data_IF_475256584575
#
_entry.id   IF_475256584575
#
_cell.length_a   1.000
_cell.length_b   1.000
_cell.length_c   1.000
_cell.angle_alpha   90.00
_cell.angle_beta   90.00
_cell.angle_gamma   90.00
#
_symmetry.space_group_name_H-M   'P 1'
#
loop_
_entity.id
_entity.type
_entity.pdbx_description
1 polymer ?
#
# COMPACT_ATOMS: atom_id res chain seq x y z
N UNK A 1 4.38 -16.90 -27.78
CA UNK A 1 2.65 -16.09 -27.37
C UNK A 1 3.13 -15.89 -25.88
N UNK A 2 3.07 -16.49 -24.83
CA UNK A 2 2.96 -16.13 -22.92
C UNK A 2 3.99 -15.51 -22.90
N UNK A 3 5.37 -15.45 -23.09
CA UNK A 3 5.98 -14.12 -23.27
C UNK A 3 5.22 -12.89 -23.33
N UNK A 4 4.83 -12.90 -24.83
CA UNK A 4 4.15 -11.50 -25.48
C UNK A 4 3.39 -10.89 -24.72
N UNK A 5 2.27 -11.37 -23.97
CA UNK A 5 1.08 -11.29 -23.33
C UNK A 5 1.98 -10.48 -21.56
N UNK A 6 3.05 -11.28 -21.81
CA UNK A 6 3.19 -10.69 -19.97
C UNK A 6 4.05 -8.95 -20.70
N UNK A 7 4.86 -8.77 -21.70
CA UNK A 7 5.21 -8.01 -21.66
C UNK A 7 5.27 -6.51 -22.36
N UNK A 8 4.04 -7.21 -23.61
CA UNK A 8 3.45 -5.50 -23.91
C UNK A 8 2.81 -5.12 -23.38
N UNK A 9 1.67 -5.93 -22.79
CA UNK A 9 1.09 -4.99 -21.72
C UNK A 9 1.67 -4.41 -20.44
N UNK A 10 2.70 -5.03 -19.86
CA UNK A 10 2.99 -4.55 -19.19
C UNK A 10 4.22 -3.38 -19.12
N UNK A 11 4.55 -3.19 -20.44
CA UNK A 11 5.87 -2.20 -20.54
C UNK A 11 5.51 -0.82 -20.64
N UNK A 12 4.48 -0.40 -21.63
CA UNK A 12 3.97 0.94 -21.20
C UNK A 12 3.51 1.57 -19.72
N UNK A 13 3.12 0.31 -18.78
CA UNK A 13 2.46 0.33 -17.76
C UNK A 13 3.41 0.69 -16.56
N UNK A 14 4.82 -0.19 -16.53
CA UNK A 14 6.03 -0.58 -15.58
C UNK A 14 6.48 1.10 -15.75
N UNK A 15 6.40 2.42 -16.32
CA UNK A 15 6.68 3.73 -16.32
C UNK A 15 8.48 3.80 -16.81
N UNK A 16 8.80 2.56 -17.21
CA UNK A 16 10.23 2.44 -17.61
C UNK A 16 10.35 3.30 -18.96
N UNK A 17 9.58 3.04 -19.77
CA UNK A 17 9.54 4.16 -21.46
C UNK A 17 9.13 5.27 -21.38
N UNK A 18 7.83 5.48 -20.80
CA UNK A 18 7.02 6.62 -20.41
C UNK A 18 6.16 6.86 -19.27
N UNK A 19 6.67 8.14 -18.68
CA UNK A 19 6.11 8.04 -17.17
C UNK A 19 4.73 7.88 -17.27
N UNK A 20 4.08 7.14 -17.08
CA UNK A 20 2.42 7.18 -16.64
C UNK A 20 1.59 7.69 -15.34
N UNK A 21 0.85 8.81 -15.24
CA UNK A 21 0.53 9.50 -14.59
C UNK A 21 0.12 8.92 -13.50
N UNK A 22 -0.01 7.64 -12.96
CA UNK A 22 -0.68 6.54 -12.00
C UNK A 22 0.52 5.86 -11.34
N UNK A 23 0.24 5.43 -10.48
CA UNK A 23 1.02 4.38 -9.31
C UNK A 23 0.40 2.85 -9.94
N UNK A 24 1.40 2.46 -10.43
CA UNK A 24 1.75 1.08 -11.04
C UNK A 24 0.61 0.16 -9.68
N UNK A 25 -0.81 -0.41 -10.22
CA UNK A 25 -1.66 -0.94 -9.28
C UNK A 25 -1.60 -2.03 -10.22
N UNK A 26 -2.64 -3.63 -9.39
CA UNK A 26 -3.28 -4.56 -9.76
C UNK A 26 -3.85 -4.57 -11.10
N UNK A 27 -4.23 -3.63 -11.19
CA UNK A 27 -5.50 -3.31 -12.11
C UNK A 27 -4.07 -3.69 -13.57
N UNK A 28 -3.01 -2.84 -13.67
CA UNK A 28 -2.16 -3.23 -14.74
C UNK A 28 -1.26 -4.57 -15.03
N UNK A 29 -1.98 -5.57 -13.89
CA UNK A 29 -1.51 -6.22 -14.09
C UNK A 29 -2.09 -7.73 -14.57
N UNK A 30 -3.40 -7.18 -14.66
CA UNK A 30 -4.49 -8.72 -15.08
C UNK A 30 -4.18 -8.93 -16.40
N UNK A 31 -4.02 -8.84 -17.34
CA UNK A 31 -3.85 -8.41 -18.83
C UNK A 31 -1.92 -9.61 -18.72
N UNK A 32 -0.96 -8.95 -17.84
CA UNK A 32 0.44 -9.81 -17.64
C UNK A 32 0.30 -10.94 -17.29
N UNK A 33 -0.56 -11.57 -16.96
CA UNK A 33 -1.42 -12.58 -15.28
C UNK A 33 -1.76 -13.43 -16.07
N UNK A 34 -2.83 -13.32 -17.42
CA UNK A 34 -3.12 -14.01 -18.40
C UNK A 34 -1.84 -14.92 -19.03
N UNK A 35 -1.09 -14.14 -19.35
CA UNK A 35 0.49 -14.75 -20.02
C UNK A 35 1.54 -15.79 -18.92
N UNK A 36 1.26 -15.02 -17.93
CA UNK A 36 2.30 -15.56 -16.69
C UNK A 36 1.39 -17.53 -16.68
N UNK A 37 0.24 -17.31 -16.74
CA UNK A 37 -0.75 -18.32 -16.49
C UNK A 37 -0.72 -19.10 -17.56
N UNK A 38 -0.66 -19.08 -18.74
CA UNK A 38 -0.29 -19.58 -19.45
C UNK A 38 0.83 -20.59 -20.20
N UNK A 39 2.12 -19.93 -19.09
CA UNK A 39 3.60 -20.52 -19.48
C UNK A 39 3.67 -21.57 -17.84
N UNK A 40 2.72 -20.83 -17.08
CA UNK A 40 2.64 -21.90 -15.94
C UNK A 40 2.27 -23.90 -16.31
N UNK A 41 1.13 -23.07 -16.96
CA UNK A 41 0.34 -24.50 -17.56
C UNK A 41 1.09 -25.13 -18.54
N UNK A 42 1.75 -24.92 -19.48
CA UNK A 42 2.71 -25.44 -20.36
C UNK A 42 3.48 -25.86 -19.82
N UNK A 43 4.47 -24.72 -18.58
CA UNK A 43 5.36 -25.57 -18.24
C UNK A 43 5.08 -27.07 -17.60
N UNK A 44 3.79 -26.92 -16.67
CA UNK A 44 3.70 -28.24 -16.06
C UNK A 44 3.22 -29.23 -17.21
N UNK A 45 2.70 -28.71 -17.76
CA UNK A 45 2.08 -30.31 -19.20
C UNK A 45 3.52 -30.64 -19.20
N UNK A 46 4.44 -29.84 -19.63
CA UNK A 46 5.79 -30.47 -20.07
C UNK A 46 6.67 -31.22 -18.63
N UNK A 47 6.46 -30.92 -17.82
CA UNK A 47 7.15 -31.50 -16.98
C UNK A 47 6.51 -32.82 -15.94
N UNK A 48 4.71 -32.85 -16.60
CA UNK A 48 3.71 -34.46 -16.32
C UNK A 48 4.76 -35.07 -16.99
N UNK A 49 5.14 -35.25 -17.96
CA UNK A 49 5.32 -36.68 -18.66
C UNK A 49 6.58 -37.05 -18.05
N UNK A 50 7.38 -36.76 -17.29
CA UNK A 50 8.02 -37.44 -15.96
C UNK A 50 7.63 -37.81 -14.65
N UNK A 51 7.16 -39.13 -14.02
CA UNK A 51 6.89 -39.32 -12.94
C UNK A 51 7.10 -38.37 -12.24
N UNK A 52 8.41 -38.52 -11.66
CA UNK A 52 8.73 -37.59 -10.28
C UNK A 52 9.12 -36.19 -10.24
N UNK A 53 9.15 -35.64 -11.57
CA UNK A 53 8.93 -34.25 -11.40
C UNK A 53 7.68 -33.75 -11.56
N UNK A 54 6.55 -34.54 -11.71
CA UNK A 54 5.20 -34.31 -11.79
C UNK A 54 4.62 -34.27 -10.21
N UNK A 55 5.37 -35.35 -9.46
CA UNK A 55 5.05 -35.35 -8.08
C UNK A 55 5.48 -34.39 -7.14
N UNK A 56 6.80 -33.80 -7.63
CA UNK A 56 7.68 -32.26 -6.95
C UNK A 56 6.91 -31.41 -7.58
N UNK A 57 6.24 -31.23 -8.87
CA UNK A 57 5.73 -29.72 -9.36
C UNK A 57 4.39 -29.95 -8.52
N UNK A 58 3.80 -30.70 -7.90
CA UNK A 58 2.59 -30.52 -7.63
C UNK A 58 2.13 -30.54 -5.81
N UNK A 59 4.18 -30.99 -5.10
CA UNK A 59 3.96 -30.50 -4.08
C UNK A 59 4.51 -29.34 -4.05
N UNK A 60 5.48 -28.32 -4.92
CA UNK A 60 5.94 -27.38 -5.05
C UNK A 60 4.44 -26.52 -5.20
N UNK A 61 3.81 -26.79 -6.22
CA UNK A 61 2.28 -26.09 -6.79
C UNK A 61 1.76 -25.83 -5.04
N UNK A 62 1.57 -27.02 -4.60
CA UNK A 62 0.51 -27.21 -3.46
C UNK A 62 1.26 -26.04 -2.49
N UNK A 63 2.21 -26.21 -2.06
CA UNK A 63 2.95 -25.39 -0.86
C UNK A 63 3.10 -24.30 -0.84
N UNK A 64 3.44 -23.67 -2.35
CA UNK A 64 3.02 -22.25 -3.27
C UNK A 64 1.57 -22.02 -2.68
N UNK A 65 0.59 -22.23 -3.05
CA UNK A 65 -1.04 -22.00 -2.93
C UNK A 65 -1.15 -22.13 -0.90
N UNK A 66 -0.57 -22.80 -0.16
CA UNK A 66 -0.81 -23.11 0.92
C UNK A 66 -0.22 -22.11 1.68
N UNK A 67 1.03 -20.88 1.23
CA UNK A 67 1.86 -20.23 2.01
C UNK A 67 1.12 -18.97 1.56
N UNK A 68 0.39 -18.58 0.09
CA UNK A 68 -0.37 -17.58 -0.28
C UNK A 68 -1.76 -17.81 -0.17
N UNK A 69 -2.11 -18.70 0.64
CA UNK A 69 -3.28 -18.64 1.56
C UNK A 69 -3.22 -18.21 3.06
N UNK A 70 -1.59 -18.51 3.48
CA UNK A 70 -1.57 -18.59 4.72
C UNK A 70 -1.25 -16.24 4.56
N UNK A 71 -0.83 -16.19 3.70
CA UNK A 71 -0.56 -14.78 3.57
C UNK A 71 -1.49 -14.22 3.61
N UNK A 72 -2.75 -14.80 2.56
CA UNK A 72 -4.11 -13.80 2.15
C UNK A 72 -4.95 -13.73 3.86
N UNK A 73 -5.04 -14.82 4.22
CA UNK A 73 -5.49 -14.55 5.83
C UNK A 73 -4.47 -13.33 6.68
N UNK A 74 -3.55 -13.36 6.61
CA UNK A 74 -2.98 -12.94 7.22
C UNK A 74 -3.19 -11.01 7.02
N UNK A 75 -3.02 -10.88 5.68
CA UNK A 75 -3.22 -9.67 5.69
C UNK A 75 -4.68 -9.12 5.35
N UNK A 76 -5.74 -10.11 4.95
CA UNK A 76 -7.23 -9.84 5.56
C UNK A 76 -7.87 -9.72 6.68
N UNK A 77 -6.96 -10.11 7.77
CA UNK A 77 -6.92 -9.71 9.04
C UNK A 77 -6.33 -8.17 9.67
N UNK A 78 -5.37 -7.70 9.08
CA UNK A 78 -4.95 -6.58 8.74
C UNK A 78 -5.78 -5.67 8.59
N UNK A 79 -6.68 -5.73 7.60
CA UNK A 79 -7.41 -5.29 6.65
C UNK A 79 -9.13 -4.89 7.77
N UNK A 80 -9.02 -5.24 8.59
CA UNK A 80 -10.60 -4.95 9.69
C UNK A 80 -10.07 -4.68 10.54
N UNK A 81 -8.83 -3.66 10.57
CA UNK A 81 -8.51 -2.59 11.83
C UNK A 81 -7.98 -1.61 10.95
N UNK A 82 -8.22 -0.07 10.73
CA UNK A 82 -7.41 0.70 9.65
C UNK A 82 -5.92 1.55 10.33
N UNK A 83 -5.99 1.48 11.72
CA UNK A 83 -4.52 1.46 12.55
C UNK A 83 -4.01 0.07 12.11
N UNK A 84 -4.54 -0.90 12.27
CA UNK A 84 -3.61 -1.74 11.81
C UNK A 84 -2.81 -1.94 10.68
N UNK A 85 -3.79 -1.61 9.43
CA UNK A 85 -3.69 -1.46 8.15
C UNK A 85 -2.32 -0.68 7.50
N UNK A 86 -3.00 0.50 8.17
CA UNK A 86 -1.91 2.16 7.95
C UNK A 86 -0.13 1.76 9.19
N UNK A 87 -0.74 0.80 10.31
CA UNK A 87 0.22 0.41 10.54
C UNK A 87 1.11 -0.27 9.86
N UNK A 88 0.63 -1.37 9.26
CA UNK A 88 1.30 -2.47 8.21
C UNK A 88 1.64 -1.22 7.21
N UNK A 89 1.47 -0.47 6.65
CA UNK A 89 2.09 0.27 5.20
C UNK A 89 3.14 1.11 5.62
N UNK A 90 3.71 1.78 6.97
CA UNK A 90 5.01 2.37 7.45
C UNK A 90 6.18 1.34 7.42
N UNK A 91 5.65 0.05 7.31
CA UNK A 91 6.62 -0.82 7.42
C UNK A 91 7.10 -1.30 5.65
N UNK A 92 6.27 -0.97 4.83
CA UNK A 92 6.67 -0.63 3.90
C UNK A 92 7.00 0.45 2.47
N UNK A 93 6.12 1.56 2.98
CA UNK A 93 6.36 2.99 2.89
C UNK A 93 6.77 3.54 3.90
N UNK A 94 7.65 4.14 4.54
CA UNK A 94 8.05 4.79 5.75
C UNK A 94 7.83 6.40 5.39
N UNK A 95 8.21 6.66 4.14
CA UNK A 95 8.32 7.39 3.63
C UNK A 95 6.74 8.69 2.89
N UNK A 96 5.55 7.70 3.11
CA UNK A 96 4.58 7.99 2.49
C UNK A 96 3.91 8.91 3.60
N UNK A 97 3.61 10.46 3.18
CA UNK A 97 2.61 11.54 3.75
C UNK A 97 1.66 10.71 4.43
N UNK A 98 0.56 10.27 2.96
CA UNK A 98 -1.01 10.17 2.72
C UNK A 98 -1.11 8.73 4.73
N UNK A 99 0.10 7.58 4.63
CA UNK A 99 0.11 6.67 5.74
C UNK A 99 0.22 7.45 6.90
N UNK A 100 1.17 8.21 7.12
CA UNK A 100 1.35 8.95 8.32
C UNK A 100 0.07 9.56 8.89
N UNK A 101 -0.69 10.64 7.97
CA UNK A 101 -1.55 11.11 8.18
C UNK A 101 -2.63 10.14 8.89
N UNK A 102 -3.08 8.84 7.80
CA UNK A 102 -4.39 8.35 8.42
C UNK A 102 -3.87 7.47 9.50
N UNK A 103 -2.33 7.07 9.87
CA UNK A 103 -2.37 6.73 11.30
C UNK A 103 -3.02 7.77 12.48
N UNK A 104 -2.61 8.99 12.25
CA UNK A 104 -2.71 9.97 13.18
C UNK A 104 -4.64 10.18 13.37
N UNK A 105 -5.22 10.02 12.13
CA UNK A 105 -6.63 10.20 12.02
C UNK A 105 -6.99 9.31 12.35
N UNK A 106 -6.83 7.43 12.22
CA UNK A 106 -7.66 6.77 12.63
C UNK A 106 -7.44 6.71 14.34
N UNK A 107 -5.94 6.92 14.50
CA UNK A 107 -5.71 6.84 16.12
C UNK A 107 -6.66 7.92 16.74
N UNK A 108 -6.88 8.84 16.18
CA UNK A 108 -7.64 10.04 17.05
C UNK A 108 -9.42 9.57 17.26
N UNK A 109 -9.64 8.78 16.20
CA UNK A 109 -11.04 8.61 16.71
C UNK A 109 -11.36 7.29 17.29
N UNK A 110 -10.25 6.76 17.87
CA UNK A 110 -10.66 5.34 18.62
C UNK A 110 -9.76 5.42 20.03
N UNK A 111 -8.67 6.31 20.37
CA UNK A 111 -8.21 6.82 21.69
C UNK A 111 -7.41 7.72 21.09
N UNK A 112 -8.20 8.87 22.37
CA UNK A 112 -7.72 10.26 22.67
C UNK A 112 -6.54 10.11 23.67
N UNK A 113 -6.22 9.03 24.51
CA UNK A 113 -5.05 8.93 25.59
C UNK A 113 -3.82 8.90 24.91
N UNK A 114 -3.77 9.01 23.34
CA UNK A 114 -2.16 9.08 22.84
C UNK A 114 -2.18 10.10 21.73
N UNK A 115 -2.88 11.31 22.40
CA UNK A 115 -2.27 12.70 21.91
C UNK A 115 -0.94 13.30 21.43
N UNK A 116 0.15 12.84 21.47
CA UNK A 116 1.63 13.15 21.56
C UNK A 116 1.93 12.08 20.39
N UNK A 117 1.44 11.44 19.92
CA UNK A 117 1.88 10.02 18.99
C UNK A 117 1.12 10.66 17.84
N UNK A 118 -0.04 11.19 18.35
CA UNK A 118 -1.27 11.83 17.48
C UNK A 118 -0.46 12.84 16.50
N UNK A 119 -0.02 13.82 17.44
CA UNK A 119 0.50 15.18 16.24
C UNK A 119 1.89 14.42 15.98
N UNK A 120 2.66 13.83 16.40
CA UNK A 120 4.11 13.26 15.95
C UNK A 120 3.91 12.65 14.77
N UNK A 121 2.63 12.09 14.29
CA UNK A 121 2.47 11.64 12.91
C UNK A 121 1.78 12.45 11.99
N UNK A 122 1.10 13.36 12.39
CA UNK A 122 0.11 14.28 11.67
C UNK A 122 1.81 15.06 11.31
N UNK A 123 2.70 15.66 12.40
CA UNK A 123 3.56 16.79 11.73
C UNK A 123 4.69 16.05 10.96
N UNK A 124 5.00 14.82 11.16
CA UNK A 124 5.19 13.78 10.14
C UNK A 124 4.89 13.64 8.75
N UNK A 125 3.86 13.45 8.70
CA UNK A 125 2.80 13.66 7.61
C UNK A 125 3.47 14.96 6.82
N UNK A 126 3.16 16.08 7.86
CA UNK A 126 3.74 17.70 7.17
C UNK A 126 4.94 17.57 6.58
N UNK A 127 5.89 17.21 7.59
CA UNK A 127 7.06 17.17 6.72
C UNK A 127 7.83 16.14 5.63
N UNK A 128 7.38 14.94 5.26
CA UNK A 128 7.04 14.47 4.25
C UNK A 128 6.11 15.24 3.04
N UNK A 129 5.24 16.42 2.93
CA UNK A 129 4.31 16.79 2.47
C UNK A 129 4.28 17.88 3.00
N UNK A 130 5.40 19.03 2.68
CA UNK A 130 4.86 20.49 3.04
C UNK A 130 3.52 21.27 2.27
N UNK A 131 3.06 20.71 1.37
CA UNK A 131 1.89 21.07 0.70
C UNK A 131 0.05 20.01 1.12
N UNK A 132 0.71 19.32 2.21
CA UNK A 132 -0.63 18.41 2.53
C UNK A 132 -1.59 18.99 3.48
N UNK A 133 -2.10 19.70 2.98
CA UNK A 133 -3.74 20.99 3.68
C UNK A 133 -4.18 20.05 4.78
N UNK A 134 -4.96 18.47 4.76
CA UNK A 134 -5.74 18.05 5.46
C UNK A 134 -4.84 17.48 6.43
N UNK A 135 -3.64 17.14 6.38
CA UNK A 135 -2.86 16.70 7.48
C UNK A 135 -2.72 18.25 8.43
N UNK A 136 -2.59 19.34 8.26
CA UNK A 136 -2.25 20.45 8.48
C UNK A 136 -3.89 20.80 9.18
N UNK A 137 -4.44 21.06 8.35
CA UNK A 137 -6.30 21.00 9.23
C UNK A 137 -6.36 20.24 10.34
N UNK A 138 -6.27 18.83 10.06
CA UNK A 138 -6.83 18.04 11.27
C UNK A 138 -5.76 17.84 12.58
N UNK A 139 -4.46 18.48 12.36
CA UNK A 139 -3.40 19.15 13.35
C UNK A 139 -4.14 19.94 14.01
N UNK A 140 -4.31 20.83 13.14
CA UNK A 140 -4.93 22.85 13.70
C UNK A 140 -5.90 22.23 14.61
N UNK A 141 -7.07 21.48 14.50
CA UNK A 141 -8.26 21.41 15.08
C UNK A 141 -7.85 20.47 16.16
N UNK A 142 -6.94 19.63 15.97
CA UNK A 142 -5.94 18.90 17.82
C UNK A 142 -5.25 19.62 18.38
N UNK A 143 -4.93 21.02 18.08
CA UNK A 143 -3.86 22.02 18.77
C UNK A 143 -5.21 22.40 19.24
N UNK A 144 -6.14 23.25 18.73
CA UNK A 144 -6.72 23.94 19.03
C UNK A 144 -7.81 23.51 20.43
N UNK A 145 -8.28 22.12 20.38
CA UNK A 145 -8.47 21.60 21.56
C UNK A 145 -7.79 21.11 22.72
N UNK A 146 -6.23 21.28 22.82
CA UNK A 146 -5.37 21.37 23.44
C UNK A 146 -5.11 22.77 24.30
N UNK A 147 -5.66 23.66 23.42
CA UNK A 147 -5.29 25.67 23.80
C UNK A 147 -4.05 25.76 23.39
N UNK A 148 -3.82 25.11 21.88
CA UNK A 148 -2.76 25.68 21.59
C UNK A 148 -3.34 26.78 20.40
N UNK A 149 -3.87 28.08 20.34
CA UNK A 149 -4.33 28.18 19.33
C UNK A 149 -3.09 29.29 18.55
N UNK A 150 -2.11 29.34 19.18
CA UNK A 150 -1.31 29.95 17.89
C UNK A 150 -0.51 29.33 17.01
N UNK A 151 -0.72 27.85 17.42
CA UNK A 151 0.55 27.07 16.32
C UNK A 151 -1.21 26.67 15.51
N UNK A 152 -2.45 26.51 16.01
CA UNK A 152 -3.06 25.82 15.09
C UNK A 152 -3.80 27.05 14.09
N UNK A 153 -3.42 28.46 14.54
CA UNK A 153 -4.18 29.40 13.10
C UNK A 153 -2.69 29.45 12.17
N UNK A 154 -1.68 29.47 12.74
CA UNK A 154 -0.69 29.29 11.73
C UNK A 154 -0.22 27.82 10.75
N UNK A 155 -0.82 26.64 10.97
CA UNK A 155 -1.20 25.80 10.24
C UNK A 155 -2.61 25.66 9.28
N UNK A 156 -3.83 26.58 9.65
CA UNK A 156 -4.60 26.52 8.55
C UNK A 156 -4.25 27.45 7.80
N UNK A 157 -3.55 28.70 8.13
CA UNK A 157 -2.92 29.69 6.91
C UNK A 157 -2.55 29.13 6.06
N UNK A 158 -1.29 28.22 6.69
CA UNK A 158 -0.18 27.67 5.65
C UNK A 158 -1.51 26.61 4.89
N UNK A 159 -2.19 26.21 5.69
CA UNK A 159 -3.10 25.34 4.56
C UNK A 159 -3.92 25.66 3.29
N UNK A 160 -4.59 27.15 3.65
CA UNK A 160 -5.54 27.82 2.77
C UNK A 160 -4.46 28.66 2.00
N UNK A 161 -2.88 28.49 1.94
CA UNK A 161 -2.20 28.95 0.82
C UNK A 161 -1.46 28.15 0.00
N UNK A 162 -1.57 26.65 0.68
CA UNK A 162 -1.58 25.28 -0.51
C UNK A 162 -2.48 24.31 -0.87
N UNK A 163 -3.70 24.63 -0.56
CA UNK A 163 -5.24 24.05 -1.40
C UNK A 163 -5.04 24.81 -2.55
#
# INVERSE_FOLDING_TARGET
MGVAFIVIPFLPASNLLFRVGFVVAERVLYLPSVGFCVLVAVGFQKLSTFKIAKHVALAVFASLFAVFIARSIQRSNEWRSGIVLFKSATKVCPLNAKVHYNIAKTTSEIDEGSIELIIAHYRHAIELSPTYDQAMNNLANLLKDQGQALEAESLLDRAVSVS
#
